data_IF_459479711414
#
_entry.id   IF_459479711414
#
_cell.length_a   1.000
_cell.length_b   1.000
_cell.length_c   1.000
_cell.angle_alpha   90.00
_cell.angle_beta   90.00
_cell.angle_gamma   90.00
#
_symmetry.space_group_name_H-M   'P 1'
#
loop_
_entity.id
_entity.type
_entity.pdbx_description
1 polymer ?
#
# COMPACT_ATOMS: atom_id res chain seq x y z
N UNK A 1 34.33 -26.37 14.11
CA UNK A 1 32.78 -26.87 13.42
C UNK A 1 32.47 -27.53 14.23
N UNK A 2 30.75 -26.42 14.30
CA UNK A 2 29.62 -28.08 14.96
C UNK A 2 29.60 -29.22 13.64
N UNK A 3 29.95 -30.04 14.44
CA UNK A 3 29.84 -31.94 14.06
C UNK A 3 28.38 -32.28 14.00
N UNK A 4 27.30 -32.36 13.22
CA UNK A 4 26.25 -33.12 13.20
C UNK A 4 26.28 -34.50 13.27
N UNK A 5 26.56 -35.23 14.44
CA UNK A 5 26.23 -36.45 15.36
C UNK A 5 25.49 -37.13 15.41
N UNK A 6 24.09 -36.82 14.86
CA UNK A 6 23.06 -37.93 14.30
C UNK A 6 21.94 -37.29 13.74
N UNK A 7 20.90 -37.96 13.30
CA UNK A 7 19.80 -37.63 12.66
C UNK A 7 18.61 -36.57 13.13
N UNK A 8 18.69 -36.63 14.15
CA UNK A 8 18.31 -35.34 15.41
C UNK A 8 18.96 -34.07 15.12
N UNK A 9 20.05 -34.22 14.93
CA UNK A 9 20.90 -33.04 14.47
C UNK A 9 20.61 -32.67 13.36
N UNK A 10 20.41 -33.50 12.17
CA UNK A 10 20.03 -33.17 10.85
C UNK A 10 18.56 -32.23 10.97
N UNK A 11 17.56 -33.07 11.40
CA UNK A 11 16.24 -32.69 12.05
C UNK A 11 16.38 -31.40 12.14
N UNK A 12 17.17 -30.98 13.56
CA UNK A 12 17.57 -29.90 13.83
C UNK A 12 17.85 -28.67 13.18
N UNK A 13 19.04 -29.07 11.96
CA UNK A 13 19.62 -27.64 10.99
C UNK A 13 18.64 -27.70 9.69
N UNK A 14 17.49 -28.54 9.18
CA UNK A 14 16.48 -28.33 8.04
C UNK A 14 15.74 -27.96 9.45
N UNK A 15 15.21 -27.48 10.16
CA UNK A 15 14.19 -26.78 10.49
C UNK A 15 14.73 -25.40 10.85
N UNK A 16 15.87 -25.50 11.36
CA UNK A 16 16.40 -23.82 11.12
C UNK A 16 16.35 -23.39 10.10
N UNK A 17 16.77 -24.47 8.98
CA UNK A 17 16.78 -23.53 7.27
C UNK A 17 15.76 -23.30 7.27
N UNK A 18 14.69 -24.14 7.66
CA UNK A 18 13.06 -23.49 7.10
C UNK A 18 12.46 -22.52 7.32
N UNK A 19 13.03 -22.37 8.74
CA UNK A 19 12.10 -21.00 9.22
C UNK A 19 13.16 -19.80 9.20
N UNK A 20 14.70 -20.24 8.55
CA UNK A 20 15.20 -19.11 8.27
C UNK A 20 14.54 -18.41 6.62
N UNK A 21 14.30 -19.45 6.23
CA UNK A 21 14.15 -19.32 4.55
C UNK A 21 12.33 -18.69 4.74
N UNK A 22 11.57 -18.96 5.55
CA UNK A 22 10.63 -18.13 5.54
C UNK A 22 10.28 -16.85 6.45
N UNK A 23 11.31 -16.46 7.15
CA UNK A 23 11.35 -15.31 7.83
C UNK A 23 12.60 -14.37 6.28
N UNK A 24 13.50 -14.66 5.21
CA UNK A 24 13.97 -14.23 4.25
C UNK A 24 12.71 -14.07 2.62
N UNK A 25 12.10 -14.86 2.86
CA UNK A 25 10.88 -14.86 2.06
C UNK A 25 10.31 -13.90 2.30
N UNK A 26 9.80 -13.17 2.98
CA UNK A 26 9.54 -12.46 3.45
C UNK A 26 9.60 -10.67 3.01
N UNK A 27 11.08 -10.61 3.28
CA UNK A 27 12.06 -9.76 2.84
C UNK A 27 12.88 -9.89 1.43
N UNK A 28 12.75 -10.39 1.00
CA UNK A 28 13.73 -10.83 -0.33
C UNK A 28 13.02 -11.42 -1.91
N UNK A 29 11.72 -11.33 -1.52
CA UNK A 29 10.54 -11.77 -2.50
C UNK A 29 11.00 -10.03 -3.29
N UNK A 30 11.95 -9.59 -2.96
CA UNK A 30 12.42 -7.89 -3.78
C UNK A 30 12.78 -8.37 -5.85
N UNK A 31 12.40 -9.54 -6.66
CA UNK A 31 12.02 -9.44 -8.11
C UNK A 31 10.82 -9.71 -8.75
N UNK A 32 9.72 -10.02 -8.24
CA UNK A 32 8.62 -9.30 -9.59
C UNK A 32 7.40 -9.03 -8.65
N UNK A 33 7.01 -10.00 -7.36
CA UNK A 33 5.69 -9.58 -6.44
C UNK A 33 5.25 -10.70 -5.57
N UNK A 34 5.87 -10.15 -4.41
CA UNK A 34 5.35 -11.59 -3.36
C UNK A 34 4.37 -10.40 -2.40
N UNK A 35 3.17 -11.67 -2.70
CA UNK A 35 1.88 -11.67 -1.74
C UNK A 35 1.90 -12.05 -0.48
N UNK A 36 2.76 -10.78 0.72
CA UNK A 36 2.43 -10.96 1.70
C UNK A 36 1.55 -10.90 2.23
N UNK A 37 1.05 -11.80 2.81
CA UNK A 37 -0.57 -11.35 3.68
C UNK A 37 0.51 -11.15 4.99
N UNK A 38 -0.52 -10.04 5.55
CA UNK A 38 0.11 -8.98 7.27
C UNK A 38 1.02 -8.47 7.00
N UNK A 39 1.83 -8.05 5.88
CA UNK A 39 3.18 -6.74 5.65
C UNK A 39 2.58 -6.08 7.04
N UNK A 40 3.96 -5.94 8.23
CA UNK A 40 4.29 -5.26 8.71
C UNK A 40 5.67 -4.38 8.78
N UNK A 41 5.08 -2.80 8.35
CA UNK A 41 6.28 -1.76 8.05
C UNK A 41 6.82 -1.24 9.34
N UNK A 42 7.60 -1.37 9.64
CA UNK A 42 8.54 -0.55 10.96
C UNK A 42 8.56 -0.99 12.05
N UNK A 43 9.34 -1.10 13.24
CA UNK A 43 8.65 -1.74 14.46
C UNK A 43 7.88 -1.38 15.44
N UNK A 44 7.20 -0.20 14.69
CA UNK A 44 5.83 -0.17 14.97
C UNK A 44 4.43 -0.22 14.44
N UNK A 45 4.71 -0.70 13.31
CA UNK A 45 4.12 -0.98 12.15
C UNK A 45 2.75 -1.70 12.73
N UNK A 46 1.27 -1.27 12.16
CA UNK A 46 0.14 -2.68 12.21
C UNK A 46 0.44 -3.25 10.85
N UNK A 47 -0.35 -4.31 10.75
CA UNK A 47 -0.12 -5.48 9.77
C UNK A 47 -0.87 -4.27 8.73
N UNK A 48 -0.52 -4.06 7.29
CA UNK A 48 -0.86 -3.76 6.22
C UNK A 48 -1.72 -5.01 5.53
N UNK A 49 -2.94 -4.33 5.08
CA UNK A 49 -4.33 -5.39 4.66
C UNK A 49 -4.16 -5.21 3.26
N UNK A 50 -3.98 -3.64 2.54
CA UNK A 50 -3.61 -3.57 1.09
C UNK A 50 -3.36 -2.21 1.01
N UNK A 51 -2.28 -2.16 -0.36
CA UNK A 51 -1.85 -1.04 -0.49
C UNK A 51 -2.27 -1.30 -2.27
N UNK A 52 -2.90 0.32 -1.86
CA UNK A 52 -3.79 0.40 -3.82
C UNK A 52 -3.00 2.06 -4.37
N UNK A 53 -2.82 1.70 -5.48
CA UNK A 53 -2.10 3.61 -5.92
C UNK A 53 -3.11 3.29 -7.21
N UNK A 54 -3.26 4.85 -8.13
CA UNK A 54 -3.50 5.53 -9.17
C UNK A 54 -3.23 6.89 -9.16
N UNK A 55 -4.16 7.17 -10.61
CA UNK A 55 -4.02 8.29 -11.49
C UNK A 55 -5.53 8.87 -11.49
N UNK A 56 -6.28 10.03 -10.97
CA UNK A 56 -7.04 10.50 -11.14
C UNK A 56 -7.02 12.03 -12.03
N UNK A 57 -8.06 12.70 -12.65
CA UNK A 57 -7.85 13.68 -13.83
C UNK A 57 -8.94 14.41 -12.76
N UNK A 58 -8.58 15.81 -11.99
CA UNK A 58 -9.80 16.76 -11.65
C UNK A 58 -10.27 17.05 -12.67
N UNK A 59 -11.78 17.36 -12.69
CA UNK A 59 -13.03 18.22 -13.55
C UNK A 59 -13.28 19.07 -12.74
N UNK A 60 -13.56 20.62 -12.78
CA UNK A 60 -13.70 21.28 -11.90
C UNK A 60 -13.23 21.21 -10.42
N UNK A 61 -12.51 20.73 -10.09
CA UNK A 61 -11.45 20.62 -8.76
C UNK A 61 -12.21 19.51 -8.36
N UNK A 62 -12.91 18.49 -8.81
CA UNK A 62 -13.18 17.42 -7.71
C UNK A 62 -12.65 16.02 -8.85
N UNK A 63 -13.02 14.77 -8.40
CA UNK A 63 -12.51 13.38 -8.88
C UNK A 63 -13.15 12.51 -8.12
N UNK A 64 -13.97 11.37 -8.44
CA UNK A 64 -14.67 10.25 -8.02
C UNK A 64 -14.00 9.18 -8.41
N UNK A 65 -13.16 8.74 -7.46
CA UNK A 65 -12.02 7.35 -7.81
C UNK A 65 -13.08 5.98 -7.20
N UNK A 66 -13.03 5.13 -8.19
CA UNK A 66 -13.72 4.05 -7.48
C UNK A 66 -12.61 2.98 -7.52
N UNK A 67 -13.12 2.74 -6.01
CA UNK A 67 -12.57 1.52 -5.46
C UNK A 67 -13.11 0.71 -4.29
N UNK A 68 -13.24 -0.66 -4.82
CA UNK A 68 -13.79 -1.52 -4.26
C UNK A 68 -13.87 -1.70 -2.78
N UNK A 69 -12.36 -1.85 -2.39
CA UNK A 69 -11.58 -1.96 -1.36
C UNK A 69 -11.85 -0.66 -0.46
N UNK A 70 -11.86 0.02 -0.44
CA UNK A 70 -11.65 1.48 0.11
C UNK A 70 -13.24 1.16 1.29
N UNK A 71 -12.73 1.52 2.80
CA UNK A 71 -13.30 1.63 3.50
C UNK A 71 -13.15 3.19 4.29
N UNK A 72 -13.53 3.03 5.35
CA UNK A 72 -13.94 4.44 5.74
C UNK A 72 -12.96 4.64 6.78
N UNK A 73 -12.55 4.00 7.15
CA UNK A 73 -10.78 3.90 8.14
C UNK A 73 -9.68 3.92 6.58
N UNK A 74 -9.93 3.87 5.41
CA UNK A 74 -8.95 3.64 4.14
C UNK A 74 -8.11 4.97 4.16
N UNK A 75 -6.78 5.20 4.85
CA UNK A 75 -5.61 6.26 4.96
C UNK A 75 -5.32 6.11 3.15
N UNK A 76 -5.41 7.84 3.03
CA UNK A 76 -5.59 8.29 1.17
C UNK A 76 -4.50 9.68 1.76
N UNK A 77 -3.78 9.33 0.46
CA UNK A 77 -2.59 10.43 0.40
C UNK A 77 -2.82 10.89 -0.82
N UNK A 78 -2.43 11.87 -1.30
CA UNK A 78 -2.41 12.69 -2.73
C UNK A 78 -1.54 13.78 -3.01
N UNK A 79 -1.08 13.89 -4.40
CA UNK A 79 0.24 14.84 -4.76
C UNK A 79 -0.24 14.83 -6.16
N UNK A 80 0.18 15.65 -6.58
CA UNK A 80 -0.18 16.40 -8.32
C UNK A 80 0.96 15.88 -9.04
N UNK A 81 0.51 15.35 -10.10
CA UNK A 81 1.24 14.40 -10.65
C UNK A 81 1.54 15.94 -12.08
N UNK A 82 0.57 16.12 -12.54
CA UNK A 82 0.71 17.29 -13.68
C UNK A 82 -0.13 18.54 -13.17
N UNK A 83 -0.19 19.93 -13.03
CA UNK A 83 -0.58 21.28 -12.73
C UNK A 83 -1.34 20.91 -13.87
N UNK A 84 -2.76 21.12 -13.97
CA UNK A 84 -3.56 21.74 -14.77
C UNK A 84 -4.80 23.28 -13.96
N UNK A 85 -5.04 23.83 -15.20
CA UNK A 85 -6.16 24.93 -14.50
C UNK A 85 -5.27 26.10 -13.38
N UNK A 86 -5.99 26.21 -12.14
CA UNK A 86 -5.82 27.05 -11.39
C UNK A 86 -5.57 25.75 -10.01
N UNK A 87 -4.70 25.56 -9.65
CA UNK A 87 -4.20 24.91 -8.25
C UNK A 87 -4.94 25.44 -7.16
N UNK A 88 -5.05 24.87 -6.35
CA UNK A 88 -6.02 25.35 -5.02
C UNK A 88 -5.46 23.91 -3.92
N UNK A 89 -6.34 23.79 -2.70
CA UNK A 89 -5.45 23.17 -1.28
C UNK A 89 -6.23 21.76 -1.96
N UNK A 90 -5.74 20.78 -1.87
CA UNK A 90 -6.24 19.10 -2.30
C UNK A 90 -6.67 18.79 -1.06
N UNK A 91 -7.65 17.91 -1.35
CA UNK A 91 -8.34 16.98 -0.18
C UNK A 91 -9.16 16.24 -0.55
N UNK A 92 -8.89 14.79 0.46
CA UNK A 92 -10.02 13.57 0.05
C UNK A 92 -11.38 14.27 1.36
N UNK A 93 -12.31 14.39 0.46
CA UNK A 93 -13.15 15.05 0.96
C UNK A 93 -14.30 13.49 1.46
N UNK A 94 -14.31 12.53 0.83
CA UNK A 94 -15.43 11.09 1.47
C UNK A 94 -14.98 10.16 0.61
N UNK A 95 -15.49 9.15 1.35
CA UNK A 95 -15.38 7.27 1.20
C UNK A 95 -16.56 7.03 1.64
N UNK A 96 -16.76 5.98 0.26
CA UNK A 96 -17.87 5.15 0.49
C UNK A 96 -17.77 3.79 0.41
N UNK A 97 -17.45 3.79 1.75
CA UNK A 97 -17.16 2.28 1.93
C UNK A 97 -17.61 0.84 0.57
N UNK A 98 -16.41 0.46 0.40
CA UNK A 98 -17.21 -0.76 -1.09
C UNK A 98 -17.09 0.10 -2.01
N UNK A 99 -16.89 0.87 -2.53
CA UNK A 99 -17.41 1.87 -3.31
C UNK A 99 -16.18 2.78 -3.89
N UNK A 100 -15.88 4.03 -3.27
CA UNK A 100 -15.15 4.83 -3.90
C UNK A 100 -15.04 5.61 -2.77
N UNK A 101 -13.69 6.63 -3.58
CA UNK A 101 -13.51 8.33 -3.01
C UNK A 101 -13.39 9.47 -3.65
N UNK A 102 -13.52 10.33 -2.78
CA UNK A 102 -13.44 11.69 -3.77
C UNK A 102 -11.93 12.62 -3.51
N UNK A 103 -11.28 12.95 -4.50
CA UNK A 103 -10.63 13.73 -4.45
C UNK A 103 -11.22 15.20 -4.34
N UNK A 104 -10.69 16.14 -3.63
CA UNK A 104 -11.49 17.72 -4.25
C UNK A 104 -10.38 18.76 -4.17
N UNK A 105 -10.10 20.11 -4.72
CA UNK A 105 -9.67 21.20 -4.91
C UNK A 105 -10.25 22.19 -4.18
N UNK A 106 -10.02 23.00 -3.46
CA UNK A 106 -10.57 24.11 -3.21
C UNK A 106 -10.52 25.01 -4.59
N UNK A 107 -10.26 24.57 -5.17
CA UNK A 107 -10.39 25.62 -6.72
C UNK A 107 -10.82 25.06 -7.70
N UNK A 108 -12.44 25.56 -7.99
CA UNK A 108 -12.82 24.56 -9.17
C UNK A 108 -12.64 25.09 -10.16
N UNK A 109 -11.16 25.90 -10.55
CA UNK A 109 -10.71 26.05 -11.57
C UNK A 109 -9.57 24.95 -11.99
N UNK A 110 -9.23 23.96 -10.95
CA UNK A 110 -8.30 22.98 -10.87
C UNK A 110 -8.87 22.07 -11.83
N UNK A 111 -7.78 21.38 -12.82
CA UNK A 111 -7.31 20.14 -13.92
C UNK A 111 -6.43 19.30 -13.99
N UNK A 112 -5.90 19.80 -12.71
CA UNK A 112 -4.60 18.68 -12.25
C UNK A 112 -4.58 17.43 -12.32
N UNK A 113 -4.03 16.32 -12.91
CA UNK A 113 -3.52 14.89 -12.68
C UNK A 113 -3.35 14.84 -11.54
N UNK A 114 -3.78 13.79 -10.64
CA UNK A 114 -3.78 13.35 -9.23
C UNK A 114 -3.30 12.36 -9.16
N UNK A 115 -1.71 11.79 -8.45
CA UNK A 115 -1.52 10.49 -8.00
C UNK A 115 -1.99 10.52 -6.78
N UNK A 116 -2.41 9.13 -6.25
CA UNK A 116 -3.02 8.79 -5.25
C UNK A 116 -2.86 7.33 -4.55
N UNK A 117 -2.72 6.99 -3.22
CA UNK A 117 -2.00 5.78 -2.68
C UNK A 117 -3.37 6.31 -1.63
N UNK A 118 -3.60 4.58 -1.73
CA UNK A 118 -4.73 4.53 -0.55
C UNK A 118 -4.31 2.76 0.21
N UNK A 119 -4.28 3.24 1.46
CA UNK A 119 -3.74 1.80 2.48
C UNK A 119 -4.27 1.85 3.37
N UNK A 120 -4.48 0.48 4.24
CA UNK A 120 -5.14 -0.27 5.50
C UNK A 120 -4.68 -0.89 6.12
#
# INVERSE_FOLDING_TARGET
MPRITGILDLIKVANRNAANANTALGLAQSAKSGVVTGLTVGAAGTALTSIRKGRATLVAGAVVVADVNVLTTTNIQVSRYTVGGTPGNLNTATRTAGTSFTITSSSALETSVIDWIAFD
#
